data_IF_034346731953
#
_entry.id   IF_034346731953
#
_cell.length_a   1.000
_cell.length_b   1.000
_cell.length_c   1.000
_cell.angle_alpha   90.00
_cell.angle_beta   90.00
_cell.angle_gamma   90.00
#
_symmetry.space_group_name_H-M   'P 1'
#
loop_
_entity.id
_entity.type
_entity.pdbx_description
1 polymer ?
#
# COMPACT_ATOMS: atom_id res chain seq x y z
N UNK A 1 24.70 -6.22 -31.11
CA UNK A 1 24.20 -5.37 -31.69
C UNK A 1 23.82 -4.08 -30.81
N UNK A 2 24.39 -3.40 -31.18
CA UNK A 2 24.70 -2.27 -30.22
C UNK A 2 23.66 -1.55 -29.61
N UNK A 3 23.12 -1.56 -28.03
CA UNK A 3 21.83 -0.65 -27.28
C UNK A 3 22.45 0.69 -27.15
N UNK A 4 23.73 1.37 -28.22
CA UNK A 4 24.08 2.69 -28.05
C UNK A 4 23.37 3.80 -29.15
N UNK A 5 22.39 3.37 -29.71
CA UNK A 5 22.25 4.45 -30.63
C UNK A 5 20.51 5.13 -30.38
N UNK A 6 19.88 4.54 -29.75
CA UNK A 6 18.41 4.78 -29.32
C UNK A 6 18.19 5.97 -28.21
N UNK A 7 19.05 6.24 -27.29
CA UNK A 7 19.15 7.56 -26.43
C UNK A 7 18.67 8.83 -27.17
N UNK A 8 19.96 9.11 -28.31
CA UNK A 8 20.34 10.24 -28.97
C UNK A 8 19.23 11.12 -29.86
N UNK A 9 18.14 9.99 -30.50
CA UNK A 9 17.41 9.68 -31.18
C UNK A 9 15.94 10.68 -30.49
N UNK A 10 15.58 10.25 -29.76
CA UNK A 10 14.63 11.13 -28.55
C UNK A 10 15.02 12.18 -28.14
N UNK A 11 16.06 12.54 -27.83
CA UNK A 11 16.22 14.00 -27.60
C UNK A 11 16.63 15.01 -28.59
N UNK A 12 17.02 14.30 -29.82
CA UNK A 12 16.74 15.12 -31.30
C UNK A 12 15.47 15.43 -31.56
N UNK A 13 14.50 14.88 -31.59
CA UNK A 13 13.21 15.14 -31.58
C UNK A 13 12.48 16.00 -30.54
N UNK A 14 13.04 16.17 -29.55
CA UNK A 14 12.38 17.43 -28.48
C UNK A 14 13.05 18.49 -28.76
N UNK A 15 14.45 18.38 -29.40
CA UNK A 15 14.98 19.72 -29.87
C UNK A 15 14.51 20.23 -31.22
N UNK A 16 14.12 19.40 -32.11
CA UNK A 16 13.47 19.88 -33.18
C UNK A 16 11.81 20.64 -33.30
N UNK A 17 11.00 19.98 -32.29
CA UNK A 17 10.29 20.81 -32.11
C UNK A 17 10.10 22.27 -31.61
N UNK A 18 11.62 22.59 -30.99
CA UNK A 18 11.52 23.95 -29.77
C UNK A 18 12.14 24.75 -30.70
N UNK A 19 12.29 24.72 -31.66
CA UNK A 19 13.16 25.62 -33.21
C UNK A 19 12.40 26.08 -34.26
N UNK A 20 10.83 25.64 -33.65
CA UNK A 20 9.67 26.43 -34.78
C UNK A 20 9.04 27.55 -34.07
N UNK A 21 9.06 28.59 -32.79
CA UNK A 21 8.77 29.64 -31.99
C UNK A 21 8.68 30.55 -33.01
N UNK A 22 8.68 31.11 -33.98
CA UNK A 22 8.18 32.44 -34.75
C UNK A 22 7.80 33.35 -33.54
N UNK A 23 8.69 34.12 -33.23
CA UNK A 23 8.11 35.45 -32.03
C UNK A 23 6.65 36.24 -32.55
N UNK A 24 5.58 35.18 -32.57
CA UNK A 24 3.95 35.97 -32.35
C UNK A 24 3.81 36.20 -31.17
N UNK A 25 3.68 37.30 -30.24
CA UNK A 25 3.44 37.55 -28.77
C UNK A 25 1.82 37.34 -28.21
N UNK A 26 1.95 35.96 -28.22
CA UNK A 26 1.25 34.76 -28.09
C UNK A 26 0.52 35.19 -26.15
N UNK A 27 -0.15 34.78 -26.29
CA UNK A 27 -0.79 35.49 -24.58
C UNK A 27 -0.04 34.48 -23.70
N UNK A 28 0.24 35.00 -22.54
CA UNK A 28 1.26 34.73 -21.58
C UNK A 28 0.06 33.84 -20.18
N UNK A 29 0.53 32.97 -19.47
CA UNK A 29 0.02 32.12 -18.45
C UNK A 29 0.78 32.38 -17.04
N UNK A 30 1.48 33.08 -16.19
CA UNK A 30 2.03 33.05 -15.27
C UNK A 30 1.17 31.90 -14.41
N UNK A 31 2.20 30.64 -14.03
CA UNK A 31 1.81 29.83 -12.59
C UNK A 31 2.52 30.21 -11.65
N UNK A 32 1.89 30.42 -10.30
CA UNK A 32 2.45 30.50 -8.57
C UNK A 32 1.98 29.35 -7.79
N UNK A 33 2.90 28.63 -7.43
CA UNK A 33 2.42 27.60 -6.41
C UNK A 33 3.14 27.55 -5.02
N UNK A 34 3.13 27.20 -3.76
CA UNK A 34 3.66 26.88 -2.59
C UNK A 34 4.50 25.55 -2.75
N UNK A 35 5.80 25.77 -2.38
CA UNK A 35 6.58 24.54 -2.50
C UNK A 35 6.20 23.85 -1.26
N UNK A 36 6.28 22.44 -1.43
CA UNK A 36 6.00 21.29 -0.49
C UNK A 36 7.10 20.55 -0.09
N UNK A 37 7.78 21.16 0.95
CA UNK A 37 8.94 20.16 1.26
C UNK A 37 8.87 18.53 0.84
N UNK A 38 9.96 18.13 0.14
CA UNK A 38 10.32 16.71 -0.27
C UNK A 38 11.16 16.29 0.83
N UNK A 39 11.28 16.38 1.83
CA UNK A 39 11.42 15.39 3.24
C UNK A 39 11.76 14.42 3.24
N UNK A 40 12.59 13.33 3.13
CA UNK A 40 13.42 12.17 3.09
C UNK A 40 13.12 11.70 4.85
N UNK A 41 12.61 10.65 5.08
CA UNK A 41 12.24 9.71 5.95
C UNK A 41 14.02 10.11 6.98
N UNK A 42 13.64 9.87 8.26
CA UNK A 42 14.58 9.33 9.03
C UNK A 42 14.87 8.09 9.28
N UNK A 43 15.93 7.40 8.04
CA UNK A 43 16.11 6.30 8.13
C UNK A 43 16.44 5.20 9.51
N UNK A 44 17.42 6.00 9.84
CA UNK A 44 18.30 5.86 10.90
C UNK A 44 17.13 5.39 11.94
N UNK A 45 15.91 5.65 12.54
CA UNK A 45 14.79 5.39 13.32
C UNK A 45 14.01 4.24 13.35
N UNK A 46 14.21 3.50 12.33
CA UNK A 46 13.14 2.36 11.62
C UNK A 46 13.37 1.55 13.09
N UNK A 47 12.28 0.81 13.94
CA UNK A 47 12.10 0.04 14.66
C UNK A 47 10.99 -1.53 14.09
N UNK A 48 11.95 -2.55 13.51
CA UNK A 48 11.06 -3.48 12.79
C UNK A 48 10.50 -4.54 13.94
N UNK A 49 9.06 -4.43 13.96
CA UNK A 49 8.35 -5.21 14.80
C UNK A 49 8.29 -6.62 14.33
N UNK A 50 8.18 -7.72 13.82
CA UNK A 50 7.54 -8.76 13.14
C UNK A 50 6.85 -9.71 14.05
N UNK A 51 5.39 -9.67 13.55
CA UNK A 51 4.57 -10.59 14.27
C UNK A 51 4.35 -12.10 12.98
N UNK A 52 4.03 -13.52 13.98
CA UNK A 52 3.70 -14.14 12.57
C UNK A 52 2.67 -14.97 13.72
N UNK A 53 1.33 -15.16 13.36
CA UNK A 53 0.34 -15.69 13.68
C UNK A 53 0.73 -17.14 14.13
N UNK A 54 0.33 -17.62 15.45
CA UNK A 54 0.67 -19.19 15.65
C UNK A 54 -0.76 -19.88 16.09
N UNK A 55 -1.70 -19.46 15.44
CA UNK A 55 -3.24 -20.16 15.80
C UNK A 55 -3.12 -21.60 15.33
N UNK A 56 -4.04 -22.38 15.14
CA UNK A 56 -4.07 -23.41 14.77
C UNK A 56 -4.47 -23.66 12.98
N UNK A 57 -4.66 -23.02 12.18
CA UNK A 57 -4.93 -22.87 11.24
C UNK A 57 -3.44 -22.53 10.18
N UNK A 58 -3.11 -22.05 10.90
CA UNK A 58 -0.81 -21.86 10.61
C UNK A 58 -0.38 -22.92 10.43
N UNK A 59 -0.64 -23.41 11.26
CA UNK A 59 0.09 -25.17 11.67
C UNK A 59 -0.11 -25.80 10.08
N UNK A 60 -0.73 -25.60 9.26
CA UNK A 60 -1.02 -26.33 8.14
C UNK A 60 -0.46 -26.04 6.92
N UNK A 61 0.56 -24.87 6.68
CA UNK A 61 1.17 -23.37 6.07
C UNK A 61 2.68 -23.80 6.70
N UNK A 62 3.29 -24.66 7.57
CA UNK A 62 4.49 -25.18 8.29
C UNK A 62 4.46 -26.67 7.04
N UNK A 63 4.18 -27.12 6.48
CA UNK A 63 4.18 -28.22 5.74
C UNK A 63 5.46 -27.76 4.48
N UNK A 64 6.15 -29.61 4.46
CA UNK A 64 7.44 -29.12 3.15
C UNK A 64 6.41 -28.57 2.36
N UNK A 65 7.69 -27.84 1.77
CA UNK A 65 7.32 -27.21 0.24
C UNK A 65 5.88 -26.21 0.30
N UNK A 66 5.73 -25.80 1.07
CA UNK A 66 5.30 -24.23 1.36
C UNK A 66 6.73 -23.11 1.35
N UNK A 67 6.10 -22.25 0.45
CA UNK A 67 7.11 -20.94 0.44
C UNK A 67 6.90 -19.54 1.25
N UNK A 68 5.73 -19.97 2.34
CA UNK A 68 5.87 -19.05 3.19
C UNK A 68 6.58 -18.83 3.78
N UNK A 69 7.69 -19.72 4.93
CA UNK A 69 8.43 -19.94 5.42
C UNK A 69 9.70 -18.73 4.63
N UNK A 70 10.10 -19.21 3.27
CA UNK A 70 10.56 -18.63 2.48
C UNK A 70 10.93 -16.82 2.47
N UNK A 71 9.21 -16.81 1.69
CA UNK A 71 8.33 -15.77 1.75
C UNK A 71 9.22 -14.43 2.78
N UNK A 72 8.70 -14.96 4.01
CA UNK A 72 9.02 -14.24 5.25
C UNK A 72 10.38 -14.16 5.51
N UNK A 73 11.25 -14.78 5.54
CA UNK A 73 12.71 -15.06 5.95
C UNK A 73 13.02 -14.00 4.75
N UNK A 74 12.69 -13.88 3.46
CA UNK A 74 13.51 -13.11 2.57
C UNK A 74 12.87 -11.80 2.87
N UNK A 75 11.90 -11.01 2.52
CA UNK A 75 11.32 -10.50 2.78
C UNK A 75 11.37 -9.47 4.20
N UNK A 76 11.31 -9.95 5.34
CA UNK A 76 11.82 -9.60 6.83
C UNK A 76 13.20 -9.23 6.90
N UNK A 77 14.61 -10.21 6.02
CA UNK A 77 15.66 -9.77 5.95
C UNK A 77 16.14 -8.48 5.17
N UNK A 78 15.63 -7.95 4.39
CA UNK A 78 15.72 -7.45 3.21
C UNK A 78 15.17 -6.00 4.22
N UNK A 79 14.44 -6.26 4.41
CA UNK A 79 13.65 -4.76 6.00
C UNK A 79 15.03 -4.69 7.05
N UNK A 80 14.74 -5.76 7.63
CA UNK A 80 16.40 -5.33 8.55
C UNK A 80 17.41 -5.03 8.18
N UNK A 81 17.64 -5.27 7.17
CA UNK A 81 19.14 -4.48 6.09
C UNK A 81 19.12 -2.65 6.34
N UNK A 82 17.49 -2.52 6.39
CA UNK A 82 17.06 -1.02 6.97
C UNK A 82 16.54 -0.49 8.36
N UNK A 83 16.56 -1.54 9.02
CA UNK A 83 16.29 -0.91 10.46
C UNK A 83 17.41 -1.23 11.21
N UNK A 84 17.12 -0.16 12.38
CA UNK A 84 18.20 0.02 13.19
C UNK A 84 17.83 -1.40 14.21
N UNK A 85 16.72 -1.78 14.82
CA UNK A 85 16.27 -2.98 15.33
C UNK A 85 15.33 -3.60 14.99
N UNK A 86 15.23 -4.70 15.60
CA UNK A 86 13.94 -5.62 15.21
C UNK A 86 13.74 -6.40 16.06
N UNK A 87 12.26 -7.05 16.45
CA UNK A 87 11.84 -7.64 17.13
C UNK A 87 11.28 -8.57 16.76
N UNK A 88 11.13 -10.02 17.33
CA UNK A 88 10.31 -11.40 16.70
C UNK A 88 9.24 -11.91 17.85
N UNK A 89 8.29 -12.35 17.42
CA UNK A 89 6.79 -12.12 18.17
C UNK A 89 6.20 -13.66 17.33
N UNK A 90 5.47 -14.14 18.32
CA UNK A 90 4.15 -15.14 17.94
C UNK A 90 3.08 -14.22 18.07
N UNK A 91 1.90 -14.37 17.49
CA UNK A 91 0.89 -13.88 18.32
C UNK A 91 -0.64 -14.70 18.15
N UNK A 92 -1.20 -14.79 19.18
CA UNK A 92 -2.59 -15.65 19.19
C UNK A 92 -3.30 -14.37 19.92
N UNK A 93 -4.18 -15.80 21.43
CA UNK A 93 -4.66 -14.47 22.00
C UNK A 93 -3.90 -14.04 23.09
N UNK A 94 -2.42 -13.54 22.49
CA UNK A 94 -1.37 -12.86 23.32
C UNK A 94 -0.16 -12.60 22.20
N UNK A 95 0.25 -11.50 22.92
CA UNK A 95 1.85 -11.44 22.07
C UNK A 95 2.96 -12.32 23.09
N UNK A 96 3.51 -12.71 22.46
CA UNK A 96 5.16 -13.96 23.04
C UNK A 96 6.08 -13.48 22.48
N UNK A 97 6.80 -12.97 23.06
CA UNK A 97 8.60 -12.30 22.50
C UNK A 97 9.28 -13.61 22.11
N UNK A 98 10.04 -13.41 20.70
CA UNK A 98 10.57 -14.71 20.53
C UNK A 98 12.25 -14.25 20.79
N UNK A 99 12.59 -14.88 22.04
CA UNK A 99 14.43 -14.56 21.83
C UNK A 99 15.10 -15.65 21.58
N UNK A 100 15.41 -14.98 19.60
CA UNK A 100 16.58 -15.08 19.02
C UNK A 100 16.64 -14.61 18.14
N UNK A 101 17.21 -14.81 17.18
CA UNK A 101 17.60 -14.26 15.80
C UNK A 101 16.49 -14.78 14.63
N UNK A 102 16.65 -13.65 13.30
CA UNK A 102 15.32 -14.11 12.52
C UNK A 102 15.65 -15.22 11.88
N UNK A 103 16.82 -16.18 11.77
CA UNK A 103 17.10 -17.58 11.27
C UNK A 103 16.79 -18.36 11.90
N UNK A 104 16.36 -18.58 13.33
CA UNK A 104 16.11 -19.68 14.37
C UNK A 104 14.15 -19.17 14.38
N UNK A 105 14.47 -18.14 14.63
CA UNK A 105 12.32 -17.88 14.47
C UNK A 105 12.02 -18.26 13.47
N UNK A 106 12.55 -18.20 12.10
CA UNK A 106 12.29 -18.93 10.72
C UNK A 106 11.96 -20.54 10.93
N UNK A 107 13.47 -20.99 11.14
CA UNK A 107 13.05 -22.38 11.64
C UNK A 107 12.44 -23.24 12.54
N UNK A 108 12.33 -21.96 13.53
CA UNK A 108 10.85 -22.41 14.65
C UNK A 108 9.67 -21.79 14.28
N UNK A 109 9.42 -21.73 13.14
CA UNK A 109 8.19 -22.03 12.48
C UNK A 109 7.26 -23.32 12.22
N UNK A 110 6.96 -23.87 13.51
CA UNK A 110 6.82 -25.08 13.21
C UNK A 110 5.32 -25.32 14.16
N UNK A 111 4.53 -26.53 13.62
CA UNK A 111 3.42 -27.03 14.64
C UNK A 111 3.99 -26.99 16.12
N UNK A 112 5.12 -27.65 16.64
CA UNK A 112 5.57 -27.79 17.24
C UNK A 112 5.99 -27.07 18.58
N UNK A 113 6.56 -25.73 17.74
CA UNK A 113 7.27 -24.90 18.54
C UNK A 113 5.99 -24.20 18.63
N UNK A 114 5.20 -23.57 17.54
CA UNK A 114 3.74 -23.03 17.72
C UNK A 114 2.93 -23.59 19.00
N UNK A 115 3.06 -24.94 19.40
CA UNK A 115 2.44 -25.07 20.51
C UNK A 115 3.03 -24.98 21.77
N UNK A 116 4.53 -24.86 21.82
CA UNK A 116 5.58 -24.68 23.11
C UNK A 116 4.96 -23.40 23.33
N UNK A 117 4.92 -22.47 22.47
CA UNK A 117 4.95 -20.41 22.64
C UNK A 117 4.01 -20.41 23.89
N UNK A 118 2.72 -21.08 23.84
CA UNK A 118 1.83 -20.92 24.50
C UNK A 118 0.52 -19.73 23.81
N UNK A 119 -0.09 -19.37 24.80
CA UNK A 119 -1.38 -18.78 24.58
C UNK A 119 -2.41 -19.55 24.36
N UNK A 120 -3.90 -18.87 24.12
CA UNK A 120 -4.86 -19.82 23.54
C UNK A 120 -4.76 -19.95 21.68
N UNK A 121 -4.19 -21.08 21.37
CA UNK A 121 -4.18 -21.06 19.55
C UNK A 121 -5.93 -21.90 19.15
N UNK A 122 -6.38 -21.67 19.90
CA UNK A 122 -7.97 -22.26 19.65
C UNK A 122 -9.11 -21.32 19.52
N UNK A 123 -8.86 -19.98 20.00
CA UNK A 123 -9.65 -19.24 19.90
C UNK A 123 -8.76 -17.88 19.76
N UNK A 124 -8.37 -17.73 18.47
CA UNK A 124 -7.44 -16.41 17.92
C UNK A 124 -8.61 -15.44 17.32
N UNK A 125 -8.46 -14.35 17.88
CA UNK A 125 -9.25 -13.10 17.69
C UNK A 125 -8.84 -11.77 17.44
N UNK A 126 -8.66 -11.80 15.83
CA UNK A 126 -8.09 -10.93 14.70
C UNK A 126 -8.30 -9.60 15.23
N UNK A 127 -9.57 -9.53 16.07
CA UNK A 127 -9.42 -7.76 16.57
C UNK A 127 -8.81 -7.54 17.43
N UNK A 128 -8.76 -8.23 18.64
CA UNK A 128 -7.64 -8.18 19.91
C UNK A 128 -6.29 -8.40 19.66
N UNK A 129 -5.84 -9.03 18.38
CA UNK A 129 -4.09 -9.06 17.49
C UNK A 129 -4.23 -7.79 17.15
N UNK A 130 -5.40 -6.87 16.55
CA UNK A 130 -4.57 -5.41 15.87
C UNK A 130 -4.81 -4.62 17.04
N UNK A 131 -5.70 -4.71 17.70
CA UNK A 131 -5.74 -3.84 18.84
C UNK A 131 -4.18 -3.94 19.87
N UNK A 132 -3.84 -4.97 20.14
CA UNK A 132 -2.40 -5.45 20.50
C UNK A 132 -1.42 -4.82 19.55
N UNK A 133 -1.56 -4.93 18.47
CA UNK A 133 -0.56 -4.17 17.61
C UNK A 133 -0.43 -2.57 17.67
N UNK A 134 -1.14 -2.29 17.61
CA UNK A 134 -1.78 -1.07 17.42
C UNK A 134 -0.97 -0.52 18.82
N UNK A 135 -1.94 -1.17 20.31
CA UNK A 135 -1.23 -0.18 21.22
C UNK A 135 0.21 -0.78 21.50
N UNK A 136 0.98 -1.21 20.77
CA UNK A 136 2.55 -1.06 20.76
C UNK A 136 3.32 -0.33 20.22
N UNK A 137 2.58 0.34 18.71
CA UNK A 137 2.95 0.89 17.84
C UNK A 137 3.66 2.49 17.77
N UNK A 138 4.58 3.17 17.41
CA UNK A 138 5.34 4.12 17.76
C UNK A 138 5.76 4.59 16.24
N UNK A 139 6.01 6.19 16.33
CA UNK A 139 6.09 6.41 15.16
C UNK A 139 7.56 6.37 14.64
N UNK A 140 8.26 5.40 15.07
CA UNK A 140 9.39 4.62 14.65
C UNK A 140 9.19 3.35 13.83
N UNK A 141 7.95 2.68 14.57
CA UNK A 141 7.74 1.68 14.25
C UNK A 141 7.30 1.02 12.86
N UNK A 142 7.82 0.05 12.53
CA UNK A 142 7.10 -0.35 11.24
C UNK A 142 6.96 -2.18 11.69
N UNK A 143 5.60 -2.29 11.81
CA UNK A 143 5.37 -3.69 11.87
C UNK A 143 5.13 -4.09 10.77
N UNK A 144 5.37 -5.86 10.73
CA UNK A 144 4.51 -6.42 9.59
C UNK A 144 4.19 -7.78 10.65
N UNK A 145 2.74 -7.91 9.84
CA UNK A 145 2.26 -9.26 10.91
C UNK A 145 1.84 -9.98 9.29
N UNK A 146 1.79 -11.67 9.60
CA UNK A 146 1.64 -12.72 9.25
C UNK A 146 0.65 -13.36 9.44
N UNK A 147 -0.22 -13.61 8.87
CA UNK A 147 -1.46 -14.36 8.99
C UNK A 147 -2.23 -14.73 7.78
N UNK A 148 -2.64 -15.98 7.98
CA UNK A 148 -4.05 -16.76 7.20
C UNK A 148 -5.03 -15.77 7.42
N UNK A 149 -5.97 -14.65 8.47
CA UNK A 149 -6.86 -13.85 7.88
C UNK A 149 -8.43 -14.35 8.55
N UNK A 150 -8.16 -15.58 8.62
CA UNK A 150 -9.30 -16.20 8.98
C UNK A 150 -10.07 -16.00 10.33
N UNK A 151 -11.53 -14.99 9.88
CA UNK A 151 -12.28 -15.21 10.89
C UNK A 151 -12.70 -16.41 11.53
N UNK A 152 -12.76 -16.37 12.81
CA UNK A 152 -13.31 -17.63 13.54
C UNK A 152 -14.53 -17.51 13.97
N UNK A 153 -15.75 -17.68 13.56
CA UNK A 153 -17.30 -17.44 13.57
C UNK A 153 -17.83 -18.66 14.95
N UNK A 154 -17.82 -17.34 15.66
CA UNK A 154 -18.73 -18.19 16.86
C UNK A 154 -20.57 -18.56 16.40
N UNK A 155 -20.53 -19.45 16.90
CA UNK A 155 -22.00 -20.74 16.44
C UNK A 155 -23.18 -19.41 16.48
N UNK A 156 -23.11 -18.40 17.26
CA UNK A 156 -24.15 -17.85 17.74
C UNK A 156 -24.49 -16.52 16.80
N UNK A 157 -23.53 -16.18 16.84
CA UNK A 157 -23.58 -14.36 16.54
C UNK A 157 -23.52 -13.76 14.93
N UNK A 158 -25.49 -13.96 15.00
CA UNK A 158 -25.45 -12.91 13.83
C UNK A 158 -25.17 -11.30 13.27
N UNK A 159 -24.68 -11.29 13.01
CA UNK A 159 -23.98 -9.80 12.81
C UNK A 159 -22.17 -9.87 13.50
N UNK A 160 -21.60 -10.85 13.43
CA UNK A 160 -20.83 -10.96 13.88
C UNK A 160 -19.30 -10.60 13.04
N UNK A 161 -19.46 -10.75 12.23
CA UNK A 161 -18.90 -10.31 10.91
C UNK A 161 -18.82 -8.53 10.68
N UNK A 162 -20.05 -7.97 10.74
CA UNK A 162 -20.10 -6.22 10.75
C UNK A 162 -19.36 -5.78 12.39
N UNK A 163 -19.45 -6.64 13.14
CA UNK A 163 -18.65 -6.04 14.15
C UNK A 163 -17.40 -6.08 14.25
N UNK A 164 -16.96 -7.42 13.78
CA UNK A 164 -14.95 -7.03 13.13
C UNK A 164 -15.17 -6.45 12.05
N UNK A 165 -15.71 -5.86 11.38
CA UNK A 165 -15.51 -4.49 11.14
C UNK A 165 -15.48 -2.87 11.59
N UNK A 166 -16.49 -3.02 12.34
CA UNK A 166 -16.43 -2.07 12.80
C UNK A 166 -15.54 -1.91 14.48
N UNK A 167 -14.79 -2.97 15.07
CA UNK A 167 -13.78 -2.86 15.44
C UNK A 167 -12.76 -2.23 14.84
N UNK A 168 -12.38 -3.51 13.66
CA UNK A 168 -11.25 -2.73 12.86
C UNK A 168 -11.08 -1.59 12.78
N UNK A 169 -12.11 -0.99 12.03
CA UNK A 169 -12.31 0.67 12.06
C UNK A 169 -11.97 1.60 13.32
N UNK A 170 -12.77 1.12 14.07
CA UNK A 170 -12.26 1.85 15.83
C UNK A 170 -10.82 1.79 16.44
N UNK A 171 -10.33 0.33 15.94
CA UNK A 171 -9.13 0.37 16.40
C UNK A 171 -7.81 1.82 15.54
N UNK A 172 -8.30 1.40 14.26
CA UNK A 172 -7.54 2.08 13.44
C UNK A 172 -7.58 3.61 13.52
N UNK A 173 -9.37 3.97 13.71
CA UNK A 173 -9.68 5.74 14.07
C UNK A 173 -8.12 5.78 15.08
N UNK A 174 -8.32 5.18 16.57
CA UNK A 174 -8.02 5.35 17.95
C UNK A 174 -5.88 5.43 17.14
N UNK A 175 -5.75 4.32 16.36
CA UNK A 175 -4.39 4.72 16.35
C UNK A 175 -3.80 5.76 15.31
N UNK A 176 -4.95 6.43 14.55
CA UNK A 176 -4.62 7.74 13.50
C UNK A 176 -4.66 8.69 14.65
N UNK A 177 -5.70 9.09 15.18
CA UNK A 177 -5.56 10.12 15.97
C UNK A 177 -4.37 10.19 17.03
N UNK A 178 -3.41 9.13 17.39
CA UNK A 178 -2.50 8.83 18.01
C UNK A 178 -0.63 9.20 17.34
N UNK A 179 -1.11 8.65 15.78
CA UNK A 179 -0.34 8.26 14.81
C UNK A 179 -0.03 8.72 13.94
N UNK A 180 -1.09 10.26 13.46
CA UNK A 180 -1.57 10.61 12.55
C UNK A 180 -0.91 10.37 10.94
N UNK A 181 0.10 9.77 11.13
CA UNK A 181 0.82 9.31 9.86
C UNK A 181 0.66 8.36 9.17
N UNK A 182 -0.15 7.24 9.85
CA UNK A 182 -0.01 5.90 9.78
C UNK A 182 -0.32 5.41 8.65
N UNK A 183 0.45 4.98 7.96
CA UNK A 183 -0.04 3.44 6.46
C UNK A 183 -0.65 2.45 7.30
N UNK A 184 -1.15 1.56 5.91
CA UNK A 184 -1.16 0.17 6.21
C UNK A 184 -1.15 -0.58 4.42
N UNK A 185 -0.36 -1.48 4.60
CA UNK A 185 -0.36 -1.95 3.51
C UNK A 185 -0.85 -3.63 4.37
N UNK A 186 -1.60 -4.10 2.24
CA UNK A 186 -1.90 -5.86 2.58
C UNK A 186 -1.72 -6.31 1.72
N UNK A 187 -0.43 -7.27 1.72
CA UNK A 187 -0.12 -8.05 0.33
C UNK A 187 -0.74 -9.25 1.05
N UNK A 188 -1.73 -10.01 -0.17
CA UNK A 188 -2.49 -11.25 -0.49
C UNK A 188 -1.36 -12.18 -1.16
N UNK A 189 -0.89 -13.51 -0.25
CA UNK A 189 0.26 -14.47 -1.08
C UNK A 189 -0.52 -15.47 -1.21
N UNK A 190 -0.01 -16.58 -1.51
CA UNK A 190 -1.16 -17.96 -1.56
C UNK A 190 0.52 -18.75 -1.61
N UNK A 191 0.28 -19.91 -0.38
CA UNK A 191 1.23 -21.30 0.25
C UNK A 191 0.69 -22.42 0.02
N UNK A 192 1.46 -23.31 -0.07
CA UNK A 192 1.04 -24.77 -0.20
C UNK A 192 0.67 -24.89 1.27
N UNK A 193 -0.56 -25.54 1.59
CA UNK A 193 -1.22 -25.67 2.80
C UNK A 193 -1.59 -27.17 2.90
N UNK A 194 -1.10 -28.04 3.87
CA UNK A 194 -1.38 -29.15 4.19
C UNK A 194 -1.62 -29.51 5.83
N UNK A 195 -2.85 -30.06 6.11
CA UNK A 195 -3.36 -29.95 7.52
C UNK A 195 -4.90 -29.77 8.05
N UNK A 196 -5.05 -29.02 8.74
CA UNK A 196 -6.57 -28.94 8.88
C UNK A 196 -6.38 -27.36 9.29
N UNK A 197 -7.68 -27.18 8.20
CA UNK A 197 -8.79 -25.78 8.24
C UNK A 197 -9.39 -25.49 9.05
N UNK A 198 -9.81 -24.51 9.77
CA UNK A 198 -10.78 -23.89 10.91
C UNK A 198 -11.59 -23.29 10.59
N UNK A 199 -12.56 -22.93 10.96
CA UNK A 199 -13.57 -21.71 10.90
C UNK A 199 -15.10 -22.14 11.75
N UNK A 200 -14.77 -21.36 12.94
CA UNK A 200 -16.02 -22.32 13.97
C UNK A 200 -16.08 -23.31 14.56
N UNK A 201 -17.04 -24.58 14.59
CA UNK A 201 -17.40 -25.63 14.19
C UNK A 201 -16.98 -26.45 13.25
N UNK A 202 -16.26 -25.42 11.86
CA UNK A 202 -16.02 -26.48 10.57
C UNK A 202 -14.58 -26.63 10.94
N UNK A 203 -14.01 -27.91 10.48
CA UNK A 203 -12.69 -28.26 10.14
C UNK A 203 -12.62 -29.33 9.18
N UNK A 204 -11.78 -29.18 8.08
CA UNK A 204 -11.58 -30.26 7.00
C UNK A 204 -9.82 -30.49 7.05
N UNK A 205 -9.37 -31.27 7.06
CA UNK A 205 -8.42 -31.68 6.34
C UNK A 205 -8.05 -31.32 4.80
N UNK A 206 -7.33 -30.78 4.47
CA UNK A 206 -6.96 -30.27 3.30
C UNK A 206 -5.51 -30.65 2.78
N UNK A 207 -5.04 -31.63 2.23
CA UNK A 207 -4.02 -31.94 1.50
C UNK A 207 -3.36 -31.37 0.08
N UNK A 208 -2.33 -30.65 0.39
CA UNK A 208 -1.49 -30.73 -0.74
C UNK A 208 -2.42 -29.38 -1.51
N UNK A 209 -3.13 -28.19 -1.32
CA UNK A 209 -3.74 -27.13 -1.46
C UNK A 209 -2.67 -26.11 -1.72
N UNK A 210 -2.92 -25.38 -2.46
CA UNK A 210 -2.57 -23.63 -1.85
C UNK A 210 -3.89 -22.98 -1.17
N UNK A 211 -3.69 -21.80 -0.42
CA UNK A 211 -4.41 -21.32 0.30
C UNK A 211 -3.72 -20.04 0.59
N UNK A 212 -4.21 -19.16 0.42
CA UNK A 212 -4.10 -17.38 0.82
C UNK A 212 -3.44 -17.42 2.13
N UNK A 213 -2.48 -16.53 2.21
CA UNK A 213 -2.24 -15.99 3.65
C UNK A 213 -1.86 -14.30 3.36
N UNK A 214 -1.92 -13.70 4.17
CA UNK A 214 -1.62 -11.51 4.10
C UNK A 214 -0.57 -11.49 4.90
N UNK A 215 0.67 -10.52 4.45
CA UNK A 215 1.56 -9.83 5.29
C UNK A 215 0.97 -8.40 4.92
N UNK A 216 0.99 -7.90 6.45
CA UNK A 216 0.10 -6.62 7.12
C UNK A 216 1.64 -6.47 7.30
N UNK A 217 2.13 -4.67 6.32
CA UNK A 217 3.04 -3.91 7.05
C UNK A 217 2.03 -2.47 7.40
N UNK A 218 2.52 -2.21 8.49
CA UNK A 218 1.87 -0.92 9.69
C UNK A 218 3.14 0.28 9.93
N UNK A 219 2.89 1.13 9.56
CA UNK A 219 3.64 2.29 9.94
C UNK A 219 3.97 3.57 9.53
N UNK A 220 4.25 4.54 10.05
CA UNK A 220 4.39 5.76 8.96
C UNK A 220 4.77 5.33 7.68
N UNK A 221 3.70 6.27 6.91
CA UNK A 221 3.56 6.08 5.46
C UNK A 221 4.55 6.33 4.58
N UNK A 222 5.56 7.54 5.29
CA UNK A 222 6.57 7.98 4.24
C UNK A 222 8.17 6.61 4.79
N UNK A 223 7.89 6.50 5.65
CA UNK A 223 8.93 5.03 6.48
C UNK A 223 8.51 3.42 5.31
N UNK A 224 7.45 3.41 5.23
CA UNK A 224 6.57 2.71 4.42
C UNK A 224 6.70 2.98 2.79
N UNK A 225 6.98 3.50 2.50
CA UNK A 225 7.11 4.44 1.23
C UNK A 225 9.06 4.59 0.94
N UNK A 226 9.74 4.77 1.76
CA UNK A 226 10.82 4.52 1.83
C UNK A 226 11.44 2.61 1.44
N UNK A 227 10.71 2.01 2.35
CA UNK A 227 11.11 0.55 2.74
C UNK A 227 10.78 0.13 1.01
N UNK A 228 9.61 0.19 0.74
CA UNK A 228 8.78 -0.29 -0.58
C UNK A 228 9.37 -0.03 -1.75
N UNK A 229 10.52 1.57 -1.92
CA UNK A 229 11.36 1.94 -2.92
C UNK A 229 12.83 0.87 -2.74
N UNK A 230 13.24 0.49 -1.77
CA UNK A 230 14.53 -0.44 -1.58
C UNK A 230 14.50 -1.49 -1.55
N UNK A 231 13.22 -2.00 -1.18
CA UNK A 231 12.36 -3.71 -1.34
C UNK A 231 10.98 -4.04 -1.59
N UNK A 232 11.21 -3.84 -2.63
CA UNK A 232 10.48 -3.72 -3.86
C UNK A 232 9.20 -5.11 -3.65
N UNK A 233 7.83 -5.20 -3.14
CA UNK A 233 7.34 -6.15 -2.82
C UNK A 233 6.81 -7.52 -4.24
N UNK A 234 7.59 -7.01 -4.93
CA UNK A 234 7.41 -7.81 -6.62
C UNK A 234 8.48 -9.38 -6.19
N UNK A 235 9.20 -8.63 -5.70
CA UNK A 235 10.38 -9.53 -5.58
C UNK A 235 10.20 -10.76 -3.95
N UNK A 236 9.35 -10.32 -3.73
CA UNK A 236 8.56 -11.78 -2.67
C UNK A 236 8.35 -12.93 -3.35
N UNK A 237 9.16 -13.88 -2.33
CA UNK A 237 9.02 -15.25 -3.07
C UNK A 237 7.81 -15.88 -2.91
N UNK A 238 7.82 -16.29 -3.88
CA UNK A 238 6.02 -17.23 -4.20
C UNK A 238 5.04 -16.42 -5.29
N UNK A 239 5.56 -14.86 -5.38
CA UNK A 239 4.96 -13.66 -5.74
C UNK A 239 3.39 -13.18 -5.20
N UNK A 240 3.69 -11.99 -4.98
CA UNK A 240 1.91 -11.39 -4.70
C UNK A 240 0.80 -11.79 -5.41
N UNK A 241 -0.10 -12.26 -5.17
CA UNK A 241 -1.54 -12.01 -5.92
C UNK A 241 -1.88 -10.63 -5.84
N UNK A 242 -2.17 -9.69 -4.72
CA UNK A 242 -2.92 -9.00 -4.42
C UNK A 242 -2.35 -7.95 -3.67
N UNK A 243 -2.99 -6.61 -3.43
CA UNK A 243 -2.40 -5.75 -3.11
C UNK A 243 -2.94 -4.45 -2.47
N UNK A 244 -3.47 -3.72 -1.55
CA UNK A 244 -3.90 -2.57 -1.49
C UNK A 244 -3.38 -2.33 0.28
N UNK A 245 -3.76 -0.38 0.20
CA UNK A 245 -2.59 0.35 1.00
C UNK A 245 -3.80 1.24 1.10
N UNK A 246 -3.51 1.66 2.63
CA UNK A 246 -4.03 3.13 2.95
C UNK A 246 -3.28 4.13 3.60
N UNK A 247 -3.23 4.99 3.26
CA UNK A 247 -2.75 5.98 3.20
C UNK A 247 -3.15 7.46 4.32
N UNK A 248 -2.25 8.37 4.87
CA UNK A 248 -2.99 9.68 5.47
C UNK A 248 -3.54 10.55 4.43
N UNK A 249 -4.54 11.10 4.24
CA UNK A 249 -4.76 12.35 2.99
C UNK A 249 -3.77 13.19 3.55
N UNK A 250 -2.77 14.24 2.57
CA UNK A 250 -2.04 15.76 2.90
C UNK A 250 -2.12 16.05 1.30
N UNK A 251 -0.87 17.27 1.38
CA UNK A 251 -0.84 18.17 0.27
C UNK A 251 0.57 16.89 -0.38
N UNK A 252 0.35 16.79 -1.39
CA UNK A 252 1.00 16.24 -2.49
C UNK A 252 2.46 17.07 -2.95
N UNK A 253 3.69 16.57 -2.70
CA UNK A 253 4.66 17.30 -2.56
C UNK A 253 4.92 17.63 -3.90
N UNK A 254 5.35 18.79 -4.88
CA UNK A 254 5.58 18.89 -6.47
C UNK A 254 6.17 20.11 -6.67
N UNK A 255 6.11 19.71 -7.80
CA UNK A 255 7.14 21.26 -8.99
C UNK A 255 6.40 21.36 -10.30
N UNK A 256 6.57 22.72 -11.18
CA UNK A 256 6.30 22.64 -12.21
C UNK A 256 7.21 23.12 -12.82
N UNK A 257 7.30 22.21 -13.90
CA UNK A 257 8.69 22.51 -15.16
C UNK A 257 8.86 23.56 -15.46
N UNK A 258 7.90 24.86 -15.77
CA UNK A 258 8.04 26.05 -15.55
C UNK A 258 6.97 26.97 -15.47
N UNK A 259 7.59 28.29 -14.99
CA UNK A 259 6.73 29.19 -14.59
C UNK A 259 5.78 30.07 -15.16
N UNK A 260 5.58 30.08 -16.55
CA UNK A 260 5.48 30.72 -17.83
C UNK A 260 4.90 29.57 -18.83
N UNK A 261 3.52 29.79 -19.32
CA UNK A 261 3.30 29.42 -20.42
C UNK A 261 2.63 30.08 -21.89
N UNK A 262 3.22 29.89 -23.00
CA UNK A 262 2.40 30.19 -24.06
C UNK A 262 1.24 29.31 -24.30
N UNK A 263 0.14 30.64 -24.58
CA UNK A 263 -1.55 29.87 -25.26
C UNK A 263 -0.96 29.61 -26.31
N UNK A 264 -1.35 28.09 -26.84
CA UNK A 264 -1.03 27.64 -28.37
C UNK A 264 -2.51 27.99 -29.53
N UNK A 265 -2.28 27.59 -30.54
CA UNK A 265 -3.63 28.03 -31.35
C UNK A 265 -4.77 27.36 -30.92
N UNK A 266 -4.53 26.82 -30.50
CA UNK A 266 -6.16 26.34 -29.95
C UNK A 266 -6.38 26.68 -28.45
N UNK A 267 -5.79 27.65 -28.29
CA UNK A 267 -6.35 27.88 -26.77
C UNK A 267 -6.08 27.30 -25.73
N UNK A 268 -4.82 26.63 -25.37
CA UNK A 268 -4.66 25.75 -24.47
C UNK A 268 -2.87 25.89 -24.37
N UNK A 269 -2.74 25.12 -22.85
CA UNK A 269 -1.51 25.57 -22.27
C UNK A 269 -1.29 23.49 -21.86
N UNK A 270 -0.23 23.30 -22.23
CA UNK A 270 0.37 21.89 -21.61
C UNK A 270 1.08 22.31 -21.01
N UNK A 271 1.32 21.35 -19.26
CA UNK A 271 1.57 21.92 -18.41
C UNK A 271 2.27 20.03 -17.41
N UNK A 272 3.40 20.21 -16.53
CA UNK A 272 4.19 19.11 -16.56
C UNK A 272 4.43 18.78 -15.24
N UNK A 273 3.70 18.63 -14.23
CA UNK A 273 3.77 18.62 -12.54
C UNK A 273 4.60 17.49 -12.42
N UNK A 274 5.80 17.75 -11.67
CA UNK A 274 6.82 16.52 -10.85
C UNK A 274 6.10 16.71 -9.52
N UNK A 275 5.63 15.58 -9.08
CA UNK A 275 5.08 15.35 -8.34
C UNK A 275 5.66 13.87 -7.72
N UNK A 276 5.49 13.26 -5.81
CA UNK A 276 6.01 12.55 -5.30
C UNK A 276 4.84 11.76 -4.74
N UNK A 277 4.60 11.12 -5.37
CA UNK A 277 3.23 9.75 -5.29
C UNK A 277 3.59 8.55 -4.54
N UNK A 278 5.12 8.23 -4.51
CA UNK A 278 5.50 7.35 -3.56
C UNK A 278 5.04 7.58 -2.28
N UNK A 279 5.11 7.71 -1.54
CA UNK A 279 4.33 8.18 -0.07
C UNK A 279 2.88 7.43 -0.16
N UNK A 280 1.83 7.02 -1.39
CA UNK A 280 0.76 6.79 -1.60
C UNK A 280 0.39 5.32 -1.30
N UNK A 281 1.61 4.62 -1.22
CA UNK A 281 1.74 3.28 -0.65
C UNK A 281 0.84 2.75 -1.98
N UNK A 282 0.64 3.75 -3.18
CA UNK A 282 -0.14 2.48 -4.45
C UNK A 282 0.51 1.97 -5.24
N UNK A 283 0.36 1.07 -6.14
CA UNK A 283 0.88 0.35 -6.82
C UNK A 283 1.09 1.32 -8.44
N UNK A 284 2.09 1.26 -9.09
CA UNK A 284 2.15 1.83 -10.20
C UNK A 284 1.15 1.62 -11.13
N UNK A 285 0.22 0.46 -11.37
CA UNK A 285 -1.16 0.42 -11.92
C UNK A 285 -1.99 1.67 -11.70
N UNK A 286 -2.09 2.14 -9.87
CA UNK A 286 -3.10 2.78 -9.28
C UNK A 286 -3.01 4.22 -9.87
N UNK A 287 -1.56 4.39 -9.78
CA UNK A 287 -0.95 5.82 -9.79
C UNK A 287 -0.87 6.21 -11.35
N UNK A 288 -0.51 5.49 -12.16
CA UNK A 288 -0.87 5.39 -13.80
C UNK A 288 -2.20 5.91 -14.11
N UNK A 289 -3.05 5.22 -13.65
CA UNK A 289 -4.38 5.18 -13.85
C UNK A 289 -4.81 6.87 -13.50
N UNK A 290 -5.25 7.39 -15.46
CA UNK A 290 -5.72 8.98 -15.22
C UNK A 290 -6.72 9.46 -14.88
N UNK A 291 -7.86 7.94 -14.31
CA UNK A 291 -9.38 8.44 -13.80
C UNK A 291 -9.06 8.47 -12.57
N UNK A 292 -7.71 7.84 -11.85
CA UNK A 292 -7.68 8.58 -10.31
C UNK A 292 -7.35 9.61 -10.07
N UNK A 293 -7.61 10.90 -10.70
CA UNK A 293 -6.93 12.14 -10.80
C UNK A 293 -8.37 13.02 -11.15
N UNK A 294 -8.45 14.06 -10.80
CA UNK A 294 -9.73 14.79 -10.29
C UNK A 294 -9.32 16.17 -10.45
N UNK A 295 -10.08 17.26 -11.51
CA UNK A 295 -9.18 18.45 -11.37
C UNK A 295 -10.24 19.34 -10.89
N UNK A 296 -10.27 20.35 -10.07
CA UNK A 296 -11.41 21.14 -9.87
C UNK A 296 -11.87 22.03 -10.99
N UNK A 297 -11.51 21.88 -11.96
CA UNK A 297 -11.83 22.28 -13.23
C UNK A 297 -12.31 21.79 -14.47
N UNK A 298 -12.82 20.87 -14.29
CA UNK A 298 -12.69 19.61 -14.81
C UNK A 298 -13.51 19.79 -16.45
N UNK A 299 -14.12 20.79 -16.76
CA UNK A 299 -14.37 21.13 -18.24
C UNK A 299 -13.03 21.78 -19.02
N UNK A 300 -12.37 22.70 -18.80
CA UNK A 300 -11.11 23.11 -19.29
C UNK A 300 -9.25 22.45 -19.12
N UNK A 301 -9.92 21.53 -17.65
CA UNK A 301 -8.62 20.88 -17.42
C UNK A 301 -8.43 19.26 -17.76
N UNK A 302 -7.72 18.65 -18.49
CA UNK A 302 -7.59 17.06 -18.37
C UNK A 302 -6.32 16.63 -17.91
N UNK A 303 -6.29 15.68 -17.68
CA UNK A 303 -5.46 14.74 -17.42
C UNK A 303 -4.90 14.04 -18.58
N UNK A 304 -3.54 14.03 -19.46
CA UNK A 304 -3.03 13.54 -20.32
C UNK A 304 -2.29 12.15 -20.10
N UNK A 305 -1.08 12.57 -19.12
CA UNK A 305 -0.72 11.37 -18.75
C UNK A 305 0.20 11.53 -17.05
N UNK A 306 0.26 9.72 -16.84
CA UNK A 306 0.68 9.79 -15.54
C UNK A 306 2.10 9.01 -15.98
N UNK A 307 3.46 9.24 -15.82
CA UNK A 307 4.88 8.36 -15.73
C UNK A 307 5.32 8.61 -14.86
N UNK A 308 6.10 7.28 -14.26
CA UNK A 308 7.23 7.53 -13.33
C UNK A 308 8.13 8.26 -13.86
N UNK A 309 9.35 8.12 -13.04
CA UNK A 309 10.75 9.13 -13.32
C UNK A 309 11.23 8.12 -12.91
N UNK A 310 12.82 7.77 -13.59
CA UNK A 310 13.52 6.38 -13.76
C UNK A 310 14.60 6.84 -13.32
N UNK A 311 14.90 8.68 -12.83
CA UNK A 311 15.75 8.75 -12.22
C UNK A 311 15.85 8.75 -10.63
N UNK A 312 16.81 8.02 -10.06
CA UNK A 312 16.75 7.71 -8.63
C UNK A 312 17.05 9.11 -7.83
N UNK A 313 17.97 9.65 -8.42
CA UNK A 313 18.18 11.07 -7.55
C UNK A 313 17.10 12.21 -7.99
N UNK A 314 15.94 11.79 -8.25
CA UNK A 314 14.77 13.14 -8.39
C UNK A 314 14.03 12.91 -6.94
N UNK A 315 13.78 14.33 -6.45
CA UNK A 315 13.04 14.16 -5.43
C UNK A 315 11.48 13.85 -5.58
N UNK A 316 11.02 13.99 -6.86
CA UNK A 316 9.79 13.43 -7.42
C UNK A 316 10.16 12.00 -8.21
N UNK A 317 8.45 11.08 -8.01
CA UNK A 317 8.25 10.09 -8.44
C UNK A 317 7.37 10.04 -9.97
N UNK A 318 7.06 11.00 -10.06
CA UNK A 318 6.36 11.06 -11.18
C UNK A 318 6.11 12.07 -12.21
N UNK A 319 5.71 12.00 -13.29
CA UNK A 319 5.07 13.50 -13.74
C UNK A 319 3.76 13.50 -14.24
N UNK A 320 2.99 14.16 -14.38
CA UNK A 320 1.67 14.28 -14.67
C UNK A 320 1.42 15.46 -15.51
N UNK A 321 1.26 14.99 -16.58
CA UNK A 321 1.00 15.85 -17.75
C UNK A 321 -0.57 16.30 -17.63
N UNK A 322 -0.88 18.16 -17.53
CA UNK A 322 -1.96 18.43 -17.52
C UNK A 322 -2.26 19.43 -19.05
N UNK A 323 -3.60 19.31 -19.66
CA UNK A 323 -3.55 19.85 -20.63
C UNK A 323 -4.63 21.31 -20.36
N UNK A 324 -4.86 22.31 -20.23
CA UNK A 324 -5.66 23.70 -19.37
C UNK A 324 -5.94 24.02 -20.84
N UNK A 325 -7.65 24.14 -21.04
CA UNK A 325 -8.29 24.76 -22.38
C UNK A 325 -8.72 26.18 -21.87
N UNK A 326 -8.41 27.57 -22.57
CA UNK A 326 -8.92 28.45 -22.38
C UNK A 326 -8.68 28.80 -20.70
N UNK A 327 -6.92 29.08 -20.59
CA UNK A 327 -6.40 29.25 -19.24
C UNK A 327 -6.58 30.29 -18.52
N UNK A 328 -7.00 31.38 -19.52
CA UNK A 328 -7.15 32.82 -18.92
C UNK A 328 -8.32 33.05 -17.81
N UNK A 329 -9.21 31.86 -17.90
CA UNK A 329 -10.86 32.18 -17.14
C UNK A 329 -10.53 31.23 -16.32
N UNK A 330 -9.41 30.87 -15.90
CA UNK A 330 -9.08 29.77 -14.46
C UNK A 330 -8.20 30.37 -13.72
N UNK A 331 -8.55 30.77 -12.46
CA UNK A 331 -8.13 31.52 -11.60
C UNK A 331 -6.70 30.83 -10.79
N UNK A 332 -7.78 29.38 -10.53
CA UNK A 332 -6.77 28.35 -9.21
C UNK A 332 -7.16 26.99 -10.02
N UNK A 333 -6.08 26.10 -10.03
CA UNK A 333 -6.33 24.61 -10.74
C UNK A 333 -6.21 23.60 -9.09
N UNK A 334 -6.82 23.06 -9.06
CA UNK A 334 -6.84 21.53 -7.86
C UNK A 334 -6.23 20.33 -8.48
N UNK A 335 -5.74 19.59 -8.79
CA UNK A 335 -5.51 18.54 -9.10
C UNK A 335 -5.90 17.23 -7.72
N UNK A 336 -6.78 16.50 -7.65
CA UNK A 336 -6.94 15.70 -6.21
C UNK A 336 -6.53 14.22 -7.21
N UNK A 337 -5.80 13.30 -6.20
CA UNK A 337 -5.05 11.71 -6.50
C UNK A 337 -5.96 11.38 -5.10
N UNK A 338 -6.68 9.97 -6.11
CA UNK A 338 -7.47 9.61 -5.26
C UNK A 338 -7.20 8.45 -5.53
N UNK A 339 -7.80 6.79 -5.00
CA UNK A 339 -7.54 5.52 -4.89
C UNK A 339 -8.57 4.98 -4.56
N UNK A 340 -8.79 3.50 -5.06
CA UNK A 340 -10.13 2.63 -5.02
C UNK A 340 -10.17 2.66 -3.15
N UNK A 341 -11.61 3.08 -2.97
CA UNK A 341 -12.20 2.50 -1.53
C UNK A 341 -11.86 1.60 -1.00
N UNK A 342 -12.22 0.48 -1.46
CA UNK A 342 -11.71 -0.78 -1.36
C UNK A 342 -11.08 -1.67 -2.54
N UNK A 343 -10.32 -2.11 -3.03
CA UNK A 343 -9.47 -2.84 -4.02
C UNK A 343 -10.22 -3.70 -4.17
N UNK A 344 -10.77 -4.25 -5.69
CA UNK A 344 -11.91 -4.98 -6.48
C UNK A 344 -11.34 -6.92 -5.75
N UNK A 345 -10.47 -6.90 -5.40
CA UNK A 345 -9.87 -8.12 -5.08
C UNK A 345 -10.30 -9.07 -3.49
N UNK A 346 -10.74 -7.74 -2.59
CA UNK A 346 -10.70 -8.27 -1.71
C UNK A 346 -12.46 -8.57 -1.43
N UNK A 347 -13.49 -8.14 -2.15
CA UNK A 347 -14.31 -8.60 -2.47
C UNK A 347 -14.35 -9.77 -2.88
N UNK A 348 -14.00 -10.57 -4.24
CA UNK A 348 -13.46 -11.85 -4.82
C UNK A 348 -12.43 -12.57 -4.23
N UNK A 349 -12.27 -12.07 -3.11
CA UNK A 349 -11.43 -13.43 -1.97
C UNK A 349 -11.88 -13.64 -0.80
N UNK A 350 -13.36 -12.80 -0.42
CA UNK A 350 -13.78 -13.05 0.84
C UNK A 350 -14.93 -14.19 0.58
N UNK A 351 -14.52 -15.04 1.29
CA UNK A 351 -15.61 -16.19 1.92
C UNK A 351 -16.66 -15.43 2.76
N UNK A 352 -17.81 -15.33 2.73
CA UNK A 352 -18.80 -15.03 3.51
C UNK A 352 -19.38 -16.15 4.95
N UNK A 353 -19.07 -17.15 3.89
CA UNK A 353 -19.64 -18.11 5.23
C UNK A 353 -19.31 -19.29 6.07
N UNK A 354 -17.37 -19.70 5.68
CA UNK A 354 -16.82 -20.17 6.42
C UNK A 354 -17.30 -22.32 6.23
N UNK A 355 -17.78 -22.28 5.43
CA UNK A 355 -18.74 -23.99 5.12
C UNK A 355 -18.30 -24.17 4.19
N UNK A 356 -17.79 -23.78 2.73
CA UNK A 356 -17.50 -25.02 1.82
C UNK A 356 -15.84 -24.75 1.63
N UNK A 357 -15.37 -25.35 2.51
CA UNK A 357 -13.88 -24.70 1.91
C UNK A 357 -13.12 -25.16 0.81
N UNK A 358 -14.04 -26.75 0.71
CA UNK A 358 -13.88 -27.21 -1.24
C UNK A 358 -14.06 -26.38 -2.06
N UNK A 359 -14.76 -25.12 -2.40
CA UNK A 359 -15.42 -24.44 -3.49
C UNK A 359 -14.43 -22.98 -2.90
N UNK A 360 -13.89 -22.92 -2.09
CA UNK A 360 -13.53 -21.44 -1.85
C UNK A 360 -11.57 -21.53 -1.36
N UNK A 361 -11.14 -22.41 -2.25
CA UNK A 361 -9.26 -22.86 -1.48
C UNK A 361 -8.74 -21.40 -1.56
N UNK A 362 -9.52 -20.25 -2.49
CA UNK A 362 -8.42 -19.39 -2.91
C UNK A 362 -9.23 -18.14 -2.11
N UNK A 363 -10.02 -18.29 -1.14
CA UNK A 363 -10.69 -17.43 -0.26
C UNK A 363 -10.50 -17.45 1.05
N UNK A 364 -10.51 -16.34 1.37
CA UNK A 364 -10.72 -16.22 3.16
C UNK A 364 -12.00 -16.04 3.96
N UNK A 365 -12.27 -16.28 5.11
CA UNK A 365 -13.57 -16.00 5.34
C UNK A 365 -13.36 -14.77 5.87
N UNK A 366 -13.96 -13.90 6.19
CA UNK A 366 -14.09 -12.71 6.56
C UNK A 366 -13.03 -11.69 6.11
N UNK A 367 -11.96 -11.99 5.05
CA UNK A 367 -11.11 -10.82 4.79
C UNK A 367 -11.93 -9.93 4.20
N UNK A 368 -13.25 -9.79 3.82
CA UNK A 368 -13.60 -7.86 3.64
C UNK A 368 -13.96 -7.54 4.92
N UNK A 369 -14.58 -7.88 5.73
CA UNK A 369 -14.63 -7.18 6.87
C UNK A 369 -13.21 -6.11 8.07
N UNK A 370 -12.42 -7.02 7.89
CA UNK A 370 -11.38 -6.99 8.22
C UNK A 370 -10.66 -5.85 7.33
N UNK A 371 -10.45 -5.46 5.88
CA UNK A 371 -9.93 -4.69 5.17
C UNK A 371 -10.70 -3.73 4.47
N UNK A 372 -12.07 -3.68 4.98
CA UNK A 372 -12.98 -2.79 4.72
C UNK A 372 -13.18 -2.03 6.47
N UNK A 373 -13.18 -2.51 7.49
CA UNK A 373 -12.81 -1.93 8.63
C UNK A 373 -11.46 -0.79 8.47
N UNK A 374 -10.94 -1.18 7.98
CA UNK A 374 -9.36 -0.58 7.97
C UNK A 374 -10.13 0.65 6.82
N UNK A 375 -10.49 0.15 5.24
CA UNK A 375 -10.76 1.29 4.83
C UNK A 375 -11.32 2.30 5.37
N UNK A 376 -12.72 2.28 5.98
CA UNK A 376 -13.30 2.99 6.41
C UNK A 376 -12.64 3.66 8.08
N UNK A 377 -11.53 3.61 8.53
CA UNK A 377 -10.44 4.33 9.75
C UNK A 377 -10.46 5.48 8.14
N UNK A 378 -10.13 5.14 7.51
CA UNK A 378 -9.28 6.44 6.10
C UNK A 378 -10.10 6.81 5.85
N UNK A 379 -11.29 7.23 6.02
CA UNK A 379 -12.81 7.68 5.89
C UNK A 379 -13.19 6.96 4.20
N UNK A 380 -14.20 7.12 4.26
CA UNK A 380 -15.40 7.48 3.31
C UNK A 380 -14.64 8.10 1.98
N UNK A 381 -14.02 8.57 2.00
CA UNK A 381 -12.84 9.82 1.16
C UNK A 381 -12.04 8.85 0.55
N UNK A 382 -11.92 8.61 -1.15
CA UNK A 382 -10.93 8.04 -1.62
C UNK A 382 -10.03 8.86 -1.91
N UNK A 383 -9.78 10.23 -1.61
CA UNK A 383 -8.65 11.27 -1.80
C UNK A 383 -7.36 10.92 -0.83
N UNK A 384 -6.51 10.39 -1.91
CA UNK A 384 -5.10 10.81 -0.72
C UNK A 384 -4.35 12.20 -0.71
N UNK A 385 -4.47 13.03 -1.60
CA UNK A 385 -3.87 14.10 -1.64
C UNK A 385 -4.19 15.15 -2.64
N UNK A 386 -3.93 15.96 -2.80
CA UNK A 386 -4.16 17.27 -3.50
C UNK A 386 -2.52 18.04 -4.19
N UNK A 387 -2.46 18.69 -5.35
CA UNK A 387 -1.53 19.64 -5.77
C UNK A 387 -2.74 20.60 -6.00
N UNK A 388 -1.91 22.33 -5.65
CA UNK A 388 -2.92 23.36 -6.00
C UNK A 388 -1.91 24.28 -6.49
N UNK A 389 -2.19 25.28 -7.82
CA UNK A 389 -1.41 26.45 -7.94
C UNK A 389 -2.48 27.23 -8.56
N UNK A 390 -2.42 28.37 -8.77
CA UNK A 390 -2.81 30.01 -9.44
C UNK A 390 -2.31 30.07 -11.09
N UNK A 391 -3.07 30.59 -11.60
CA UNK A 391 -3.00 31.14 -13.16
C UNK A 391 -3.19 32.38 -13.09
N UNK A 392 -2.49 33.24 -13.82
CA UNK A 392 -2.43 34.69 -13.76
C UNK A 392 -2.25 34.85 -15.36
N UNK A 393 -2.75 35.54 -15.76
CA UNK A 393 -2.40 36.29 -17.10
C UNK A 393 -1.13 37.65 -17.16
N UNK A 394 -0.40 37.39 -17.96
CA UNK A 394 0.94 37.98 -18.25
C UNK A 394 0.91 39.00 -19.28
#
# INVERSE_FOLDING_TARGET
>A
MNKKVIIPIILLLILVFCAMSTCTGGKKIKLNWDKVDCKSPDIDSIELRVFVENSGSMDAYMCLGSNLKDAVFDYVSDLKKLSQKYSLFYINSKEIPYKGNLQSFIKDLTPLQFAKAGGDRSNTDLRQIFQTIMKGHKDNTVTVFVSDCIIDIPQSATGYFGNCQVSMKNTFNEALAKHPNLGVEIIQLASKFDGYWYCGKNSKKLSNVKRPYYIWVIGNKEKLAFLNKNVPMEDIIGGIQNYCAFAVKEQIPFDIDKKTYVINHTNKITIQLLARLTNSLQSDVVIKNIAQYKSSNPVQTSIVSVEKITDTSSNYSHVIEISISNPETIKEEKITFTYPYLAPWVETSNDSTGTDIEKNLNKTTGILYLIKGVAEAYKSSTEYGSISFNLQNK
#
